data_IF_149352558358
#
_entry.id   IF_149352558358
#
_cell.length_a   1.000
_cell.length_b   1.000
_cell.length_c   1.000
_cell.angle_alpha   90.00
_cell.angle_beta   90.00
_cell.angle_gamma   90.00
#
_symmetry.space_group_name_H-M   'P 1'
#
loop_
_entity.id
_entity.type
_entity.pdbx_description
1 polymer ?
#
# COMPACT_ATOMS: atom_id res chain seq x y z
N UNK A 1 -1.17 -7.77 -7.87
CA UNK A 1 -0.64 -9.74 -8.01
C UNK A 1 -0.91 -9.77 -6.58
N UNK A 2 -1.60 -10.57 -6.75
CA UNK A 2 -2.40 -11.47 -5.08
C UNK A 2 -1.18 -12.69 -5.36
N UNK A 3 0.15 -12.32 -4.07
CA UNK A 3 1.42 -13.18 -3.79
C UNK A 3 0.56 -13.20 -2.13
N UNK A 4 -0.35 -14.66 -1.96
CA UNK A 4 -0.65 -14.91 -1.09
C UNK A 4 0.15 -14.32 0.62
N UNK A 5 -0.76 -13.69 1.61
CA UNK A 5 0.25 -14.10 2.71
C UNK A 5 -0.64 -14.62 3.54
N UNK A 6 0.95 -15.77 2.93
CA UNK A 6 1.01 -17.20 4.37
C UNK A 6 1.29 -17.03 5.58
N UNK A 7 1.36 -15.74 5.70
CA UNK A 7 2.18 -15.27 7.10
C UNK A 7 1.40 -15.40 8.33
N UNK A 8 0.04 -15.89 8.49
CA UNK A 8 -0.74 -15.67 9.39
C UNK A 8 -1.02 -16.88 10.35
N UNK A 9 -0.29 -17.56 9.82
CA UNK A 9 -0.35 -19.84 10.84
C UNK A 9 1.01 -19.40 11.96
N UNK A 10 1.79 -18.81 12.01
CA UNK A 10 3.42 -18.86 12.90
C UNK A 10 2.97 -17.77 14.15
N UNK A 11 2.32 -16.79 13.83
CA UNK A 11 2.74 -16.00 15.34
C UNK A 11 1.47 -16.43 16.31
N UNK A 12 1.16 -17.36 16.72
CA UNK A 12 0.15 -17.92 17.82
C UNK A 12 -0.66 -18.77 17.79
N UNK A 13 -0.74 -19.88 18.20
CA UNK A 13 -1.71 -21.08 18.81
C UNK A 13 -2.81 -20.30 19.91
N UNK A 14 -3.35 -18.88 19.82
CA UNK A 14 -4.45 -18.79 20.57
C UNK A 14 -4.76 -17.47 20.08
N UNK A 15 -6.84 -17.83 19.72
CA UNK A 15 -7.45 -16.51 18.99
C UNK A 15 -7.37 -16.69 17.61
N UNK A 16 -8.36 -17.15 17.45
CA UNK A 16 -8.88 -17.23 15.53
C UNK A 16 -9.33 -16.02 14.88
N UNK A 17 -9.36 -14.73 15.83
CA UNK A 17 -10.13 -13.52 15.62
C UNK A 17 -8.86 -12.08 15.73
N UNK A 18 -7.68 -12.37 15.74
CA UNK A 18 -6.87 -11.35 15.40
C UNK A 18 -6.35 -10.88 13.81
N UNK A 19 -6.24 -11.63 13.07
CA UNK A 19 -5.29 -11.91 11.60
C UNK A 19 -6.19 -11.41 11.25
N UNK A 20 -7.42 -11.38 10.62
CA UNK A 20 -8.30 -10.56 9.59
C UNK A 20 -8.02 -9.38 9.91
N UNK A 21 -7.90 -9.08 11.47
CA UNK A 21 -7.93 -7.21 12.17
C UNK A 21 -6.95 -6.82 11.56
N UNK A 22 -6.02 -7.22 12.09
CA UNK A 22 -4.53 -7.08 11.95
C UNK A 22 -4.08 -7.06 10.23
N UNK A 23 -4.56 -7.50 9.51
CA UNK A 23 -4.41 -6.99 7.59
C UNK A 23 -5.26 -6.35 7.71
N UNK A 24 -6.67 -6.18 7.86
CA UNK A 24 -7.06 -5.21 7.69
C UNK A 24 -6.56 -3.86 7.75
N UNK A 25 -6.34 -3.76 8.95
CA UNK A 25 -5.89 -2.19 9.80
C UNK A 25 -4.64 -1.99 8.73
N UNK A 26 -3.50 -3.04 8.51
CA UNK A 26 -2.51 -2.33 7.46
C UNK A 26 -2.82 -1.97 6.48
N UNK A 27 -4.15 -2.81 5.57
CA UNK A 27 -4.50 -2.27 4.55
C UNK A 27 -5.05 -0.50 4.47
N UNK A 28 -5.67 0.03 5.77
CA UNK A 28 -6.18 1.67 5.95
C UNK A 28 -4.88 2.12 6.31
N UNK A 29 -3.80 1.70 6.86
CA UNK A 29 -2.59 2.68 6.79
C UNK A 29 -1.42 2.38 5.45
N UNK A 30 -1.16 3.74 4.87
CA UNK A 30 -0.66 4.01 3.47
C UNK A 30 0.91 3.72 4.04
N UNK A 31 0.85 4.02 4.94
CA UNK A 31 2.63 4.46 5.90
C UNK A 31 2.90 3.05 6.31
N UNK A 32 2.28 1.87 6.88
CA UNK A 32 3.03 1.18 6.74
C UNK A 32 2.82 -0.22 5.71
N UNK A 33 2.47 0.27 4.40
CA UNK A 33 2.33 -0.85 3.80
C UNK A 33 4.13 -0.86 2.55
N UNK A 34 4.57 -0.20 3.02
CA UNK A 34 5.99 -0.32 2.42
C UNK A 34 6.51 -1.34 3.66
N UNK A 35 6.62 -0.75 4.32
CA UNK A 35 7.26 -1.24 6.12
C UNK A 35 6.96 -2.92 5.86
N UNK A 36 6.04 -3.44 5.92
CA UNK A 36 5.25 -4.72 6.07
C UNK A 36 5.51 -5.75 4.31
N UNK A 37 5.77 -4.88 3.60
CA UNK A 37 6.13 -5.54 1.81
C UNK A 37 7.91 -5.72 2.14
N UNK A 38 8.70 -4.74 2.81
CA UNK A 38 9.99 -5.17 3.19
C UNK A 38 10.13 -6.85 4.02
N UNK A 39 9.57 -6.52 5.15
CA UNK A 39 9.22 -7.70 5.65
C UNK A 39 8.99 -9.14 5.17
N UNK A 40 8.34 -8.55 4.49
CA UNK A 40 7.72 -9.90 3.98
C UNK A 40 8.55 -10.95 2.77
N UNK A 41 9.93 -9.85 2.52
CA UNK A 41 10.86 -10.51 1.39
C UNK A 41 11.60 -11.36 2.57
N UNK A 42 11.96 -11.05 3.47
CA UNK A 42 12.90 -11.95 4.81
C UNK A 42 12.20 -13.09 5.15
N UNK A 43 10.75 -13.18 5.14
CA UNK A 43 9.93 -14.43 5.59
C UNK A 43 10.21 -15.67 5.94
N UNK A 44 11.52 -15.98 4.45
CA UNK A 44 11.69 -17.60 4.81
C UNK A 44 12.87 -17.70 5.58
N UNK A 45 13.34 -16.75 5.94
CA UNK A 45 14.82 -16.74 7.27
C UNK A 45 14.52 -15.80 7.40
N UNK A 46 13.92 -15.19 8.77
CA UNK A 46 14.25 -14.19 9.55
C UNK A 46 15.21 -13.87 10.48
N UNK A 47 16.07 -13.25 10.26
CA UNK A 47 16.97 -12.69 11.36
C UNK A 47 16.68 -11.80 12.39
N UNK A 48 17.36 -11.68 13.62
CA UNK A 48 17.19 -10.83 14.51
C UNK A 48 16.72 -9.10 14.04
N UNK A 49 17.69 -8.67 12.87
CA UNK A 49 16.84 -7.02 12.80
C UNK A 49 15.72 -6.76 12.55
N UNK A 50 15.36 -7.98 11.29
CA UNK A 50 14.01 -8.40 10.92
C UNK A 50 12.74 -8.72 12.19
N UNK A 51 12.83 -8.91 13.03
CA UNK A 51 12.27 -9.36 14.19
C UNK A 51 11.92 -8.19 14.96
N UNK A 52 13.23 -7.33 15.18
CA UNK A 52 13.13 -5.83 15.94
C UNK A 52 11.98 -4.72 15.21
N UNK A 53 12.30 -4.89 13.64
CA UNK A 53 11.42 -4.04 13.04
C UNK A 53 9.68 -4.54 12.51
N UNK A 54 9.34 -6.18 12.88
CA UNK A 54 8.52 -6.57 13.32
C UNK A 54 7.86 -6.12 14.05
N UNK A 55 8.41 -6.23 15.73
CA UNK A 55 7.92 -5.53 16.48
C UNK A 55 7.15 -4.42 16.57
N UNK A 56 8.54 -3.38 15.80
CA UNK A 56 8.16 -2.11 15.78
C UNK A 56 6.64 -1.76 15.00
N UNK A 57 6.19 -2.44 14.23
CA UNK A 57 4.92 -2.61 13.22
C UNK A 57 4.29 -2.80 14.17
N UNK A 58 4.06 -4.02 14.83
CA UNK A 58 3.25 -4.38 15.83
C UNK A 58 2.64 -3.46 16.80
N UNK A 59 3.86 -2.73 17.65
CA UNK A 59 3.19 -1.67 18.14
C UNK A 59 2.85 -0.52 18.04
N UNK A 60 3.24 0.20 16.32
CA UNK A 60 2.19 0.64 15.63
C UNK A 60 0.80 0.60 15.69
N UNK A 61 0.60 -0.53 14.94
CA UNK A 61 -0.68 -0.99 14.36
C UNK A 61 -1.09 -0.81 15.96
N UNK A 62 -1.06 -1.57 17.13
CA UNK A 62 -1.72 -1.16 18.38
C UNK A 62 -1.73 0.31 18.84
N UNK A 63 -0.64 0.80 18.54
CA UNK A 63 -0.69 2.29 19.05
C UNK A 63 -1.51 3.24 17.90
N UNK A 64 -1.96 2.83 16.81
CA UNK A 64 -3.10 3.47 15.58
C UNK A 64 -4.35 2.92 15.50
N UNK A 65 -4.86 1.79 16.57
CA UNK A 65 -6.34 1.39 16.73
C UNK A 65 -7.36 2.54 16.42
N UNK A 66 -7.60 3.17 17.37
CA UNK A 66 -8.65 3.99 16.49
C UNK A 66 -8.19 5.25 15.82
N UNK A 67 -7.21 5.17 14.84
CA UNK A 67 -7.14 6.24 13.48
C UNK A 67 -8.13 4.73 12.76
N UNK A 68 -8.86 5.43 12.07
CA UNK A 68 -9.70 5.14 11.12
C UNK A 68 -9.90 5.88 9.75
N UNK A 69 -10.16 4.93 8.25
CA UNK A 69 -9.98 5.97 7.19
C UNK A 69 -11.28 6.40 7.33
N UNK A 70 -11.47 7.75 7.29
CA UNK A 70 -12.96 8.46 7.71
C UNK A 70 -13.51 8.73 6.15
N UNK A 71 -14.50 8.14 5.91
CA UNK A 71 -15.08 8.76 4.67
C UNK A 71 -16.51 9.65 4.56
N UNK A 72 -16.10 10.86 4.55
CA UNK A 72 -16.90 11.69 4.42
C UNK A 72 -17.67 11.99 2.88
N UNK A 73 -19.08 12.44 3.37
CA UNK A 73 -19.53 12.96 1.75
C UNK A 73 -18.95 14.31 1.42
N UNK A 74 -18.24 14.45 0.28
CA UNK A 74 -17.79 15.32 -0.17
C UNK A 74 -18.82 15.85 -1.24
N UNK A 75 -18.72 17.34 -1.50
CA UNK A 75 -19.70 18.26 -2.23
C UNK A 75 -18.60 18.00 -4.14
N UNK A 76 -17.13 17.85 -3.57
CA UNK A 76 -16.39 17.39 -5.00
C UNK A 76 -16.29 15.82 -5.08
N UNK A 77 -17.17 16.00 -6.74
CA UNK A 77 -16.30 14.51 -7.16
C UNK A 77 -15.37 14.69 -7.94
N UNK A 78 -14.21 15.14 -7.59
CA UNK A 78 -12.97 15.07 -8.71
C UNK A 78 -11.81 13.79 -8.45
N UNK A 79 -11.50 13.26 -9.21
CA UNK A 79 -10.93 12.10 -8.93
C UNK A 79 -8.85 12.78 -9.18
N UNK A 80 -8.43 12.71 -8.00
CA UNK A 80 -7.14 13.22 -8.22
C UNK A 80 -6.32 12.19 -7.28
N UNK A 81 -5.32 11.79 -8.30
CA UNK A 81 -4.07 11.05 -7.84
C UNK A 81 -2.91 11.17 -7.54
N UNK A 82 -2.27 11.15 -6.87
CA UNK A 82 -0.64 11.45 -6.25
C UNK A 82 0.01 9.85 -6.63
N UNK A 83 1.42 10.19 -7.00
CA UNK A 83 2.28 9.32 -6.96
C UNK A 83 3.93 10.11 -6.55
N UNK A 84 4.15 8.84 -5.90
CA UNK A 84 5.56 8.92 -5.72
C UNK A 84 6.32 8.14 -5.97
N UNK A 85 7.89 8.09 -6.48
CA UNK A 85 8.66 7.32 -6.95
C UNK A 85 9.91 7.69 -6.18
N UNK A 86 10.91 6.60 -5.72
CA UNK A 86 11.75 6.33 -4.85
C UNK A 86 12.74 5.60 -5.82
N UNK A 87 14.03 6.05 -6.30
CA UNK A 87 14.64 5.64 -7.45
C UNK A 87 16.14 4.76 -6.63
N UNK A 88 15.83 3.76 -6.42
CA UNK A 88 17.24 3.02 -6.42
C UNK A 88 17.10 2.17 -5.00
N UNK A 89 15.92 2.95 -4.33
CA UNK A 89 15.77 2.73 -2.66
C UNK A 89 15.97 1.08 -2.56
N UNK A 90 16.38 0.37 -3.35
CA UNK A 90 16.98 -1.19 -2.23
C UNK A 90 17.97 -1.50 -3.33
N UNK A 91 18.99 -1.75 -2.40
CA UNK A 91 20.47 -1.68 -2.25
C UNK A 91 21.07 -3.59 -2.58
N UNK A 92 19.82 -4.43 -2.84
CA UNK A 92 20.34 -5.56 -3.27
C UNK A 92 19.79 -5.10 -4.34
N UNK A 93 18.76 -4.66 -4.96
CA UNK A 93 18.11 -5.09 -6.08
C UNK A 93 17.82 -4.31 -7.42
N UNK A 94 18.84 -2.42 -6.53
CA UNK A 94 18.34 -1.64 -7.06
C UNK A 94 17.29 -1.02 -8.36
N UNK A 95 16.12 -2.35 -7.88
CA UNK A 95 14.78 -1.47 -8.27
C UNK A 95 14.38 -0.35 -7.95
N UNK A 96 13.53 0.32 -8.21
CA UNK A 96 12.83 1.47 -7.64
C UNK A 96 11.80 1.14 -7.18
N UNK A 97 10.86 1.75 -6.00
CA UNK A 97 9.32 1.43 -5.45
C UNK A 97 8.80 2.83 -6.02
N UNK A 98 7.78 2.69 -6.06
CA UNK A 98 6.33 3.90 -6.20
C UNK A 98 5.12 3.38 -5.61
N UNK A 99 4.80 4.44 -4.90
CA UNK A 99 3.96 4.58 -4.21
C UNK A 99 2.32 5.24 -4.66
N UNK A 100 1.60 5.14 -4.52
CA UNK A 100 0.37 6.05 -5.08
C UNK A 100 -1.03 6.27 -4.52
N UNK A 101 -1.70 7.39 -4.14
CA UNK A 101 -3.01 7.26 -3.42
C UNK A 101 -3.79 8.61 -4.21
N UNK A 102 -4.69 7.67 -4.31
CA UNK A 102 -6.20 7.98 -5.27
C UNK A 102 -7.08 8.64 -3.93
N UNK A 103 -7.66 9.60 -4.39
CA UNK A 103 -8.64 10.58 -3.67
C UNK A 103 -9.87 11.28 -4.58
N UNK A 104 -10.65 10.79 -4.15
CA UNK A 104 -12.24 11.13 -4.75
C UNK A 104 -12.89 12.71 -3.84
N UNK A 105 -12.54 13.54 -3.87
CA UNK A 105 -12.78 14.59 -3.12
C UNK A 105 -11.54 14.97 -2.09
N UNK A 106 -12.30 14.64 -0.57
CA UNK A 106 -11.37 14.40 0.14
C UNK A 106 -11.24 13.30 0.67
N UNK A 107 -11.68 12.54 0.23
CA UNK A 107 -11.44 10.71 0.48
C UNK A 107 -10.88 9.93 -0.13
N UNK A 108 -9.53 9.34 0.58
CA UNK A 108 -8.77 8.39 0.04
C UNK A 108 -9.41 7.32 -0.47
N UNK A 109 -9.64 7.09 -1.37
CA UNK A 109 -10.10 5.80 -2.49
C UNK A 109 -9.12 4.36 -2.36
N UNK A 110 -8.08 4.68 -2.86
CA UNK A 110 -7.14 3.42 -3.23
C UNK A 110 -5.72 3.57 -3.09
N UNK A 111 -4.77 3.33 -2.70
CA UNK A 111 -3.50 3.45 -2.66
C UNK A 111 -2.89 2.35 -2.43
N UNK A 112 -1.47 2.13 -3.09
CA UNK A 112 -0.55 1.21 -2.87
C UNK A 112 0.86 1.25 -3.29
N UNK A 113 2.15 0.83 -2.42
CA UNK A 113 3.02 0.58 -2.32
C UNK A 113 3.85 -0.39 -3.10
N UNK A 114 4.14 -0.42 -4.45
CA UNK A 114 4.73 -1.39 -5.28
C UNK A 114 5.64 -1.09 -5.89
N UNK A 115 7.02 -2.35 -5.55
CA UNK A 115 7.88 -2.00 -6.32
C UNK A 115 7.82 -2.41 -7.90
N UNK A 116 8.75 -1.48 -8.88
CA UNK A 116 8.55 -1.48 -10.03
C UNK A 116 9.19 -2.96 -10.61
N UNK A 117 9.06 -3.59 -11.67
CA UNK A 117 9.57 -5.21 -12.41
C UNK A 117 10.75 -4.95 -13.06
N UNK A 118 10.65 -3.48 -13.63
CA UNK A 118 11.64 -3.57 -14.38
C UNK A 118 13.12 -2.27 -13.69
N UNK A 119 14.09 -1.74 -13.92
CA UNK A 119 14.88 -1.01 -12.96
C UNK A 119 14.77 0.36 -13.89
N UNK A 120 14.89 1.06 -13.17
CA UNK A 120 15.03 2.55 -13.74
C UNK A 120 16.24 2.83 -13.57
N UNK A 121 16.53 3.62 -14.79
CA UNK A 121 17.91 4.48 -15.23
C UNK A 121 18.31 5.63 -14.79
N UNK A 122 17.47 6.41 -14.26
CA UNK A 122 17.30 7.70 -13.58
C UNK A 122 15.87 7.78 -13.06
N UNK A 123 15.76 8.92 -12.10
CA UNK A 123 14.51 9.31 -10.99
C UNK A 123 13.90 9.70 -12.14
N UNK A 124 13.95 9.99 -12.74
CA UNK A 124 12.57 11.03 -13.97
C UNK A 124 12.18 9.66 -14.63
N UNK A 125 13.11 8.69 -14.91
CA UNK A 125 11.80 7.45 -15.79
C UNK A 125 11.31 6.69 -14.76
N UNK A 126 11.62 6.45 -13.02
CA UNK A 126 11.26 5.93 -11.94
C UNK A 126 9.72 6.77 -11.75
N UNK A 127 9.82 8.53 -11.99
CA UNK A 127 8.31 8.91 -11.71
C UNK A 127 7.43 8.82 -12.80
N UNK A 128 8.10 8.56 -13.85
CA UNK A 128 7.35 8.48 -14.98
C UNK A 128 6.54 7.27 -14.94
N UNK A 129 7.28 5.87 -14.58
CA UNK A 129 6.55 4.64 -14.87
C UNK A 129 5.66 4.66 -13.39
N UNK A 130 5.82 5.55 -12.27
CA UNK A 130 5.27 5.67 -11.43
C UNK A 130 3.62 5.82 -11.80
N UNK A 131 3.78 7.33 -12.71
CA UNK A 131 2.32 8.05 -13.13
C UNK A 131 1.84 7.45 -14.22
N UNK A 132 2.47 6.42 -15.12
CA UNK A 132 1.89 5.64 -15.98
C UNK A 132 1.14 4.53 -15.22
N UNK A 133 1.22 4.20 -14.22
CA UNK A 133 0.49 3.31 -13.34
C UNK A 133 -0.60 3.45 -12.45
N UNK A 134 -0.10 4.86 -12.24
CA UNK A 134 -1.08 5.42 -11.26
C UNK A 134 -2.72 5.84 -12.54
N UNK A 135 -1.69 6.11 -13.67
CA UNK A 135 -3.30 6.68 -14.40
C UNK A 135 -3.83 5.62 -15.07
N UNK A 136 -3.68 4.10 -14.95
CA UNK A 136 -4.21 3.08 -15.20
C UNK A 136 -5.18 2.61 -14.09
N UNK A 137 -4.67 2.90 -13.07
CA UNK A 137 -5.41 2.36 -12.05
C UNK A 137 -6.65 3.49 -11.59
N UNK A 138 -6.52 4.98 -11.85
CA UNK A 138 -7.72 5.95 -11.96
C UNK A 138 -8.38 5.85 -13.36
N UNK A 139 -7.82 5.61 -14.31
CA UNK A 139 -8.44 5.50 -15.36
C UNK A 139 -9.95 3.80 -15.13
N UNK A 140 -9.29 3.07 -14.48
CA UNK A 140 -9.75 1.82 -13.96
C UNK A 140 -11.03 2.09 -12.67
N UNK A 141 -10.44 3.24 -12.03
CA UNK A 141 -11.49 3.47 -11.17
C UNK A 141 -12.64 4.38 -11.50
N UNK A 142 -12.15 5.35 -12.67
CA UNK A 142 -13.13 5.87 -13.11
C UNK A 142 -14.08 4.91 -14.06
N UNK A 143 -13.74 3.92 -14.83
CA UNK A 143 -14.72 3.17 -15.01
C UNK A 143 -15.55 2.34 -14.82
N UNK A 144 -14.98 1.84 -13.47
CA UNK A 144 -16.05 1.37 -11.83
C UNK A 144 -17.12 2.29 -11.62
N UNK A 145 -17.01 3.53 -11.71
CA UNK A 145 -17.48 4.51 -11.06
C UNK A 145 -19.01 4.68 -11.99
N UNK A 146 -18.74 4.79 -13.31
CA UNK A 146 -19.65 4.97 -14.76
C UNK A 146 -20.39 3.60 -14.58
N UNK A 147 -19.97 2.30 -14.01
CA UNK A 147 -20.82 1.30 -14.44
C UNK A 147 -21.88 1.01 -13.00
N UNK A 148 -21.12 1.93 -11.75
CA UNK A 148 -22.48 2.25 -10.49
C UNK A 148 -23.14 3.35 -11.10
N UNK A 149 -23.15 4.03 -12.08
CA UNK A 149 -23.59 5.20 -12.38
C UNK A 149 -23.55 6.34 -11.60
N UNK A 150 -22.31 6.36 -11.16
CA UNK A 150 -22.10 7.35 -10.57
C UNK A 150 -20.81 8.44 -11.29
N UNK A 151 -21.10 9.06 -12.45
CA UNK A 151 -20.66 9.30 -13.03
C UNK A 151 -19.62 10.87 -12.47
N UNK A 152 -17.92 10.72 -12.57
CA UNK A 152 -17.55 12.03 -12.04
C UNK A 152 -18.10 13.04 -12.73
N UNK A 153 -18.77 13.93 -12.33
CA UNK A 153 -18.68 15.45 -12.96
C UNK A 153 -17.80 16.54 -13.81
#
# INVERSE_FOLDING_TARGET
MAYGCTWIRRIKSSHHGCLCEVRARIRRSPDLSYAVQQICLYMHDPREPHFAVLKRILRYVRGTVDFGLQLYASATTSLVGYTDADWAGCPSTRRSAFGYCDFLGDNLLSWSSKRQHTISRSSAEAEYRGVANVVAETAWLRNLLRELHSPLS
#
